data_IF_632676355168
#
_entry.id   IF_632676355168
#
_cell.length_a   1.000
_cell.length_b   1.000
_cell.length_c   1.000
_cell.angle_alpha   90.00
_cell.angle_beta   90.00
_cell.angle_gamma   90.00
#
_symmetry.space_group_name_H-M   'P 1'
#
loop_
_entity.id
_entity.type
_entity.pdbx_description
1 polymer ?
#
# COMPACT_ATOMS: atom_id res chain seq x y z
N UNK A 1 -4.91 -18.84 -0.03
CA UNK A 1 -4.14 -18.33 -0.69
C UNK A 1 -2.15 -18.30 -0.80
N UNK A 2 -1.69 -18.23 -1.02
CA UNK A 2 -0.35 -18.24 -0.30
C UNK A 2 0.06 -16.87 -0.35
N UNK A 3 -0.58 -16.58 1.49
CA UNK A 3 -0.20 -15.37 2.01
C UNK A 3 0.86 -15.71 2.74
N UNK A 4 1.48 -14.41 3.42
CA UNK A 4 2.40 -14.52 4.89
C UNK A 4 1.73 -14.90 5.52
N UNK A 5 0.28 -14.28 6.09
CA UNK A 5 -0.66 -14.40 6.87
C UNK A 5 -1.21 -15.88 7.34
N UNK A 6 -1.43 -16.56 5.98
CA UNK A 6 -1.93 -17.88 6.38
C UNK A 6 -0.80 -19.11 6.75
N UNK A 7 0.55 -18.67 6.32
CA UNK A 7 1.87 -19.52 6.13
C UNK A 7 2.53 -19.38 7.36
N UNK A 8 1.43 -18.67 8.71
CA UNK A 8 2.71 -18.85 9.73
C UNK A 8 4.48 -18.04 9.69
N UNK A 9 4.34 -17.58 8.77
CA UNK A 9 5.67 -16.41 8.26
C UNK A 9 6.29 -15.76 9.54
N UNK A 10 7.32 -15.64 9.85
CA UNK A 10 7.66 -14.75 10.76
C UNK A 10 7.87 -13.05 10.16
N UNK A 11 7.20 -12.17 11.04
CA UNK A 11 7.74 -11.02 10.05
C UNK A 11 8.99 -10.13 9.93
N UNK A 12 9.90 -11.29 10.27
CA UNK A 12 11.22 -11.01 9.90
C UNK A 12 11.63 -10.73 8.62
N UNK A 13 12.31 -10.22 8.17
CA UNK A 13 12.77 -9.45 6.43
C UNK A 13 13.07 -11.26 5.73
N UNK A 14 13.99 -11.99 6.69
CA UNK A 14 14.49 -12.81 5.83
C UNK A 14 13.45 -14.11 5.48
N UNK A 15 12.42 -14.45 6.25
CA UNK A 15 11.76 -14.84 6.42
C UNK A 15 10.58 -14.94 5.11
N UNK A 16 10.74 -13.72 5.05
CA UNK A 16 9.43 -12.95 4.18
C UNK A 16 9.94 -13.22 2.85
N UNK A 17 11.06 -12.52 2.75
CA UNK A 17 11.57 -13.40 1.59
C UNK A 17 12.27 -14.00 1.23
N UNK A 18 12.32 -15.60 1.71
CA UNK A 18 12.31 -16.58 1.48
C UNK A 18 11.11 -17.09 0.83
N UNK A 19 10.39 -17.32 1.52
CA UNK A 19 8.99 -17.16 1.24
C UNK A 19 7.94 -16.65 -0.42
N UNK A 20 8.90 -15.61 -0.58
CA UNK A 20 8.09 -14.62 -1.29
C UNK A 20 9.09 -15.45 -2.89
N UNK A 21 10.65 -15.43 -2.65
CA UNK A 21 11.33 -15.41 -3.58
C UNK A 21 11.05 -17.00 -4.15
N UNK A 22 10.88 -17.58 -3.16
CA UNK A 22 10.39 -19.25 -3.99
C UNK A 22 9.03 -19.47 -4.94
N UNK A 23 8.10 -18.26 -4.96
CA UNK A 23 7.33 -18.03 -6.28
C UNK A 23 7.85 -17.12 -7.43
N UNK A 24 8.02 -17.49 -8.17
CA UNK A 24 8.29 -16.78 -9.85
C UNK A 24 7.81 -15.60 -10.04
N UNK A 25 6.98 -15.69 -9.59
CA UNK A 25 6.22 -14.15 -10.09
C UNK A 25 6.22 -13.04 -9.17
N UNK A 26 7.12 -13.28 -7.94
CA UNK A 26 7.86 -12.66 -7.06
C UNK A 26 9.16 -11.99 -7.24
N UNK A 27 10.02 -13.04 -7.76
CA UNK A 27 11.56 -13.42 -7.95
C UNK A 27 11.64 -12.45 -9.39
N UNK A 28 10.52 -12.20 -10.05
CA UNK A 28 10.60 -11.26 -11.39
C UNK A 28 10.94 -9.71 -10.83
N UNK A 29 10.15 -9.71 -9.52
CA UNK A 29 10.69 -7.86 -8.97
C UNK A 29 10.78 -7.82 -7.38
N UNK A 30 12.55 -8.71 -7.46
CA UNK A 30 12.75 -9.03 -6.11
C UNK A 30 13.38 -7.84 -5.62
N UNK A 31 13.81 -6.25 -6.78
CA UNK A 31 14.09 -5.38 -5.94
C UNK A 31 12.67 -4.62 -5.41
N UNK A 32 11.77 -4.55 -5.92
CA UNK A 32 10.36 -3.57 -5.33
C UNK A 32 10.14 -4.60 -4.50
N UNK A 33 9.73 -5.85 -4.38
CA UNK A 33 9.58 -6.77 -3.49
C UNK A 33 10.43 -6.41 -1.97
N UNK A 34 11.79 -6.38 -1.94
CA UNK A 34 12.81 -6.56 -0.90
C UNK A 34 12.17 -4.61 -0.43
N UNK A 35 11.82 -3.50 -1.72
CA UNK A 35 11.55 -2.49 -0.99
C UNK A 35 10.31 -2.45 -0.19
N UNK A 36 9.14 -3.17 -0.33
CA UNK A 36 8.02 -3.99 0.25
C UNK A 36 8.17 -3.88 1.77
N UNK A 37 9.16 -5.03 1.56
CA UNK A 37 9.26 -6.34 3.02
C UNK A 37 9.94 -5.53 3.73
N UNK A 38 10.80 -4.22 3.27
CA UNK A 38 11.64 -3.88 4.60
C UNK A 38 11.09 -2.66 5.17
N UNK A 39 9.65 -1.95 4.44
CA UNK A 39 8.62 -1.16 4.97
C UNK A 39 7.75 -2.25 5.83
N UNK A 40 7.10 -3.39 5.28
CA UNK A 40 6.59 -4.09 6.70
C UNK A 40 7.35 -4.60 7.83
N UNK A 41 8.28 -4.33 7.65
CA UNK A 41 9.87 -4.80 8.78
C UNK A 41 9.53 -3.71 9.91
N UNK A 42 9.79 -2.74 9.17
CA UNK A 42 9.74 -1.35 9.71
C UNK A 42 8.98 -0.26 10.61
N UNK A 43 7.69 -0.79 10.10
CA UNK A 43 6.71 -0.39 10.19
C UNK A 43 5.56 -1.37 11.21
N UNK A 44 5.96 -1.60 11.50
CA UNK A 44 5.64 -3.30 12.33
C UNK A 44 4.02 -3.99 12.18
N UNK A 45 4.23 -4.51 10.89
CA UNK A 45 3.57 -5.44 10.53
C UNK A 45 2.86 -5.36 8.80
N UNK A 46 1.73 -6.01 9.00
CA UNK A 46 1.00 -5.85 7.57
C UNK A 46 0.00 -5.12 7.93
N UNK A 47 -0.58 -4.24 7.04
CA UNK A 47 -2.02 -3.73 6.76
C UNK A 47 -2.86 -4.45 7.39
N UNK A 48 -3.34 -4.37 8.46
CA UNK A 48 -4.40 -4.70 8.92
C UNK A 48 -6.30 -4.10 8.78
N UNK A 49 -5.88 -2.80 8.36
CA UNK A 49 -6.73 -2.23 8.55
C UNK A 49 -7.18 -1.95 6.72
N UNK A 50 -6.15 -2.44 6.13
CA UNK A 50 -6.62 -2.26 4.62
C UNK A 50 -6.29 -3.55 3.86
N UNK A 51 -7.40 -4.69 4.55
CA UNK A 51 -7.79 -6.08 4.21
C UNK A 51 -7.80 -5.64 2.21
N UNK A 52 -8.35 -4.90 1.16
CA UNK A 52 -8.86 -4.76 0.18
C UNK A 52 -8.65 -3.35 -0.36
N UNK A 53 -8.02 -3.38 -1.73
CA UNK A 53 -8.13 -1.72 -2.01
C UNK A 53 -9.37 -0.75 -2.26
N UNK A 54 -10.59 -1.76 -2.60
CA UNK A 54 -11.56 -1.30 -2.65
C UNK A 54 -12.59 -0.36 -1.52
N UNK A 55 -12.21 -1.30 -0.16
CA UNK A 55 -12.79 -0.94 0.56
C UNK A 55 -12.16 0.40 1.41
N UNK A 56 -10.76 0.30 1.38
CA UNK A 56 -9.95 1.66 1.33
C UNK A 56 -10.60 2.23 0.46
N UNK A 57 -10.71 2.53 -0.53
CA UNK A 57 -11.04 3.54 -1.52
C UNK A 57 -12.84 4.12 -0.56
N UNK A 58 -13.68 3.32 -0.62
CA UNK A 58 -14.73 3.61 -0.22
C UNK A 58 -14.87 4.48 1.04
N UNK A 59 -13.59 4.31 2.08
CA UNK A 59 -13.94 4.77 3.02
C UNK A 59 -13.14 6.14 3.47
N UNK A 60 -12.00 6.48 1.89
CA UNK A 60 -11.17 7.79 1.65
C UNK A 60 -12.48 8.97 1.02
N UNK A 61 -13.42 7.93 0.19
CA UNK A 61 -14.10 8.95 -0.02
C UNK A 61 -15.44 9.16 0.60
N UNK A 62 -16.00 8.54 1.46
CA UNK A 62 -16.64 8.51 2.32
C UNK A 62 -16.28 10.10 3.43
N UNK A 63 -15.14 9.94 3.52
CA UNK A 63 -14.61 10.65 4.64
C UNK A 63 -13.98 11.67 3.87
N UNK A 64 -14.15 12.01 2.55
CA UNK A 64 -13.39 13.04 1.51
C UNK A 64 -14.76 14.67 1.82
N UNK A 65 -16.05 14.43 1.90
CA UNK A 65 -16.70 15.81 2.77
C UNK A 65 -16.20 16.35 4.13
N UNK A 66 -15.64 15.33 4.86
CA UNK A 66 -15.31 16.03 6.20
C UNK A 66 -13.82 16.55 6.05
N UNK A 67 -13.36 15.23 5.38
CA UNK A 67 -11.91 16.13 4.99
C UNK A 67 -11.36 17.63 4.62
N UNK A 68 -12.77 18.00 3.48
CA UNK A 68 -12.95 19.11 2.69
C UNK A 68 -12.81 20.38 3.25
N UNK A 69 -14.02 20.20 4.26
CA UNK A 69 -14.78 20.87 5.42
C UNK A 69 -13.58 21.15 6.35
N UNK A 70 -12.73 20.56 6.60
CA UNK A 70 -12.03 20.83 7.97
C UNK A 70 -10.45 21.35 7.24
N UNK A 71 -10.08 20.68 6.01
CA UNK A 71 -8.98 21.59 5.50
C UNK A 71 -9.11 22.63 4.24
N UNK A 72 -10.75 23.36 4.27
CA UNK A 72 -10.59 24.07 3.50
C UNK A 72 -10.06 24.10 2.33
N UNK A 73 -10.08 22.75 1.27
CA UNK A 73 -9.41 22.28 -0.21
C UNK A 73 -9.96 21.23 -0.27
N UNK A 74 -9.75 21.26 -2.22
CA UNK A 74 -10.39 20.20 -2.51
C UNK A 74 -9.62 18.82 -2.67
N UNK A 75 -10.34 17.89 -2.22
CA UNK A 75 -9.71 16.75 -2.12
C UNK A 75 -10.09 15.68 -3.26
N UNK A 76 -9.30 14.90 -4.52
CA UNK A 76 -9.21 14.17 -5.53
C UNK A 76 -8.78 13.08 -4.94
N UNK A 77 -9.23 11.66 -4.36
CA UNK A 77 -9.07 10.46 -4.20
C UNK A 77 -8.57 9.73 -5.96
N UNK A 78 -7.63 9.09 -5.99
CA UNK A 78 -7.23 7.99 -7.25
C UNK A 78 -6.46 7.21 -6.69
N UNK A 79 -7.06 6.11 -7.44
CA UNK A 79 -6.86 4.73 -7.50
C UNK A 79 -5.01 5.01 -8.03
N UNK A 80 -4.05 4.44 -7.05
CA UNK A 80 -2.58 4.01 -7.13
C UNK A 80 -2.27 3.19 -8.48
N UNK A 81 -3.11 2.36 -9.09
CA UNK A 81 -2.86 1.04 -9.97
C UNK A 81 -3.03 2.51 -11.43
N UNK A 82 -3.89 3.39 -11.16
CA UNK A 82 -4.22 3.90 -12.67
C UNK A 82 -4.85 5.25 -12.06
N UNK A 83 -3.77 6.02 -11.97
CA UNK A 83 -4.70 7.85 -11.28
C UNK A 83 -4.45 8.42 -12.54
N UNK A 84 -5.72 9.12 -12.44
CA UNK A 84 -5.86 10.06 -13.57
C UNK A 84 -5.41 11.54 -13.20
N UNK A 85 -4.43 11.83 -12.48
CA UNK A 85 -3.75 13.25 -12.16
C UNK A 85 -2.63 12.57 -11.29
N UNK A 86 -1.17 12.11 -11.73
CA UNK A 86 -0.06 11.95 -10.69
C UNK A 86 0.86 12.75 -11.40
N UNK A 87 1.35 14.63 -11.36
CA UNK A 87 1.94 15.01 -12.02
C UNK A 87 4.34 14.80 -11.51
N UNK A 88 3.47 14.40 -10.11
CA UNK A 88 4.99 14.37 -9.37
C UNK A 88 5.26 12.37 -9.33
N UNK A 89 4.82 11.48 -9.88
CA UNK A 89 4.69 10.31 -9.78
C UNK A 89 4.63 9.55 -8.20
N UNK A 90 3.98 10.41 -7.68
CA UNK A 90 3.51 10.36 -6.13
C UNK A 90 3.05 8.72 -5.58
N UNK A 91 2.20 8.49 -6.79
CA UNK A 91 1.49 7.16 -6.37
C UNK A 91 2.69 5.89 -6.08
N UNK A 92 3.31 5.98 -6.93
CA UNK A 92 4.37 4.60 -6.34
C UNK A 92 4.67 4.75 -5.14
N UNK A 93 5.07 5.43 -4.38
CA UNK A 93 5.02 5.64 -2.75
C UNK A 93 3.99 5.42 -1.99
N UNK A 94 2.59 5.18 -2.70
CA UNK A 94 1.61 4.72 -1.70
C UNK A 94 1.45 3.21 -1.33
N UNK A 95 0.65 2.65 -0.42
CA UNK A 95 1.06 1.54 -0.11
C UNK A 95 -0.09 1.15 0.34
N UNK A 96 -1.26 -0.23 0.07
CA UNK A 96 -2.17 -0.13 1.44
C UNK A 96 -2.21 0.50 2.39
N UNK A 97 -3.07 0.98 3.45
CA UNK A 97 -3.22 1.79 4.40
C UNK A 97 -2.56 3.26 4.86
N UNK A 98 -1.99 3.47 3.68
CA UNK A 98 -0.68 4.73 3.47
C UNK A 98 -0.90 5.21 2.07
N UNK A 99 -2.03 6.08 2.04
CA UNK A 99 -1.80 7.12 1.08
C UNK A 99 -0.93 7.98 0.67
N UNK A 100 -0.23 8.13 -0.58
CA UNK A 100 0.76 9.13 -1.06
C UNK A 100 -0.35 10.19 -1.10
N UNK A 101 0.27 11.54 -0.71
CA UNK A 101 -0.27 12.51 -1.11
C UNK A 101 0.07 13.68 -1.82
N UNK A 102 -0.31 14.49 -2.88
CA UNK A 102 0.23 15.55 -3.49
C UNK A 102 -0.76 16.87 -3.30
N UNK A 103 0.39 17.74 -2.68
CA UNK A 103 -0.52 19.56 -2.34
C UNK A 103 -0.27 20.20 -3.85
N UNK A 104 -0.94 21.27 -4.29
CA UNK A 104 -0.90 21.81 -5.58
C UNK A 104 -1.37 23.50 -4.90
#
# INVERSE_FOLDING_TARGET
>A
MDSIRENDVSLNIGDIMKHLMSQDRFRKHGKEVKSIVDRIAKENGLWTYSENAEAEMEVLEDSSDYMESELQMDIKIHPADNPNYNPQNKARFALPGRVSIFLE
#
